data_IF_876675786696
#
_entry.id   IF_876675786696
#
_cell.length_a   1.000
_cell.length_b   1.000
_cell.length_c   1.000
_cell.angle_alpha   90.00
_cell.angle_beta   90.00
_cell.angle_gamma   90.00
#
_symmetry.space_group_name_H-M   'P 1'
#
loop_
_entity.id
_entity.type
_entity.pdbx_description
1 polymer ?
#
# COMPACT_ATOMS: atom_id res chain seq x y z
N UNK A 1 29.44 1.80 -10.49
CA UNK A 1 27.60 2.39 -10.61
C UNK A 1 27.69 3.65 -9.18
N UNK A 2 26.66 4.58 -10.35
CA UNK A 2 26.49 5.61 -9.83
C UNK A 2 25.36 5.30 -8.69
N UNK A 3 25.81 5.80 -7.53
CA UNK A 3 24.70 5.32 -6.36
C UNK A 3 23.79 6.42 -6.21
N UNK A 4 23.90 7.71 -6.29
CA UNK A 4 23.00 8.69 -6.46
C UNK A 4 22.08 8.68 -7.43
N UNK A 5 22.71 8.25 -9.11
CA UNK A 5 21.32 7.91 -9.96
C UNK A 5 20.53 6.92 -9.55
N UNK A 6 21.50 5.48 -9.44
CA UNK A 6 20.04 4.65 -8.74
C UNK A 6 19.69 5.06 -7.82
N UNK A 7 19.82 5.76 -6.68
CA UNK A 7 18.77 6.42 -5.50
C UNK A 7 17.70 7.69 -6.71
N UNK A 8 18.09 8.04 -7.40
CA UNK A 8 17.00 8.92 -8.28
C UNK A 8 16.20 7.91 -9.00
N UNK A 9 16.75 6.81 -9.55
CA UNK A 9 15.99 6.07 -10.22
C UNK A 9 14.77 5.25 -9.45
N UNK A 10 15.46 5.05 -8.25
CA UNK A 10 14.13 3.79 -7.32
C UNK A 10 13.24 5.58 -7.14
N UNK A 11 13.29 6.29 -6.17
CA UNK A 11 12.53 7.26 -6.25
C UNK A 11 11.68 7.41 -6.96
N UNK A 12 11.96 7.72 -8.52
CA UNK A 12 11.00 7.53 -9.31
C UNK A 12 10.44 6.35 -9.65
N UNK A 13 10.79 5.26 -10.09
CA UNK A 13 9.87 4.15 -9.66
C UNK A 13 8.93 4.38 -8.79
N UNK A 14 8.82 4.73 -7.48
CA UNK A 14 7.78 4.70 -6.41
C UNK A 14 7.32 5.89 -6.30
N UNK A 15 7.34 7.08 -6.92
CA UNK A 15 6.40 8.27 -7.49
C UNK A 15 5.87 7.30 -8.61
N UNK A 16 6.13 6.74 -9.31
CA UNK A 16 5.44 6.63 -10.51
C UNK A 16 4.49 5.08 -10.38
N UNK A 17 4.76 4.39 -8.96
CA UNK A 17 3.70 3.35 -8.43
C UNK A 17 3.16 4.04 -7.52
N UNK A 18 3.22 4.92 -6.61
CA UNK A 18 1.97 5.56 -5.93
C UNK A 18 1.46 6.65 -6.59
N UNK A 19 1.67 7.36 -8.11
CA UNK A 19 0.61 7.59 -9.08
C UNK A 19 -0.17 7.06 -9.63
N UNK A 20 0.23 5.79 -9.86
CA UNK A 20 -0.59 4.76 -10.58
C UNK A 20 -1.62 3.96 -9.38
N UNK A 21 -1.31 3.89 -8.19
CA UNK A 21 -2.46 3.35 -7.53
C UNK A 21 -3.10 4.60 -6.78
N UNK A 22 -2.83 5.88 -7.10
CA UNK A 22 -3.69 6.90 -6.80
C UNK A 22 -5.25 7.01 -7.89
N UNK A 23 -4.33 6.49 -8.79
CA UNK A 23 -5.38 6.54 -10.06
C UNK A 23 -6.60 5.46 -10.40
N UNK A 24 -6.14 3.86 -9.66
CA UNK A 24 -7.23 2.89 -9.10
C UNK A 24 -8.07 3.20 -8.28
N UNK A 25 -7.76 4.36 -7.01
CA UNK A 25 -8.98 4.45 -6.34
C UNK A 25 -10.25 4.74 -6.29
N UNK A 26 -10.80 3.64 -6.11
CA UNK A 26 -12.34 3.62 -6.62
C UNK A 26 -13.13 3.48 -5.48
N UNK A 27 -14.94 3.53 -6.14
CA UNK A 27 -16.20 3.10 -5.16
C UNK A 27 -15.78 1.44 -4.19
N UNK A 28 -14.71 0.31 -4.90
CA UNK A 28 -14.45 -0.46 -3.99
C UNK A 28 -13.46 0.09 -2.72
N UNK A 29 -12.58 0.75 -3.15
CA UNK A 29 -11.49 1.14 -2.10
C UNK A 29 -12.68 1.88 -1.11
N UNK A 30 -13.60 2.46 -1.11
CA UNK A 30 -14.50 3.42 -0.30
C UNK A 30 -15.54 2.49 0.70
N UNK A 31 -15.48 1.42 -0.54
CA UNK A 31 -16.86 0.02 0.43
C UNK A 31 -15.90 -0.75 1.34
N UNK A 32 -14.07 -1.37 0.89
CA UNK A 32 -13.29 -1.59 1.93
C UNK A 32 -13.35 -1.33 3.19
N UNK A 33 -13.11 0.97 2.89
CA UNK A 33 -12.77 1.02 4.44
C UNK A 33 -14.29 0.83 5.08
N UNK A 34 -15.30 1.69 4.62
CA UNK A 34 -16.57 0.89 5.03
C UNK A 34 -16.99 -0.16 5.87
N UNK A 35 -16.48 -1.22 4.99
CA UNK A 35 -16.98 -2.48 5.86
C UNK A 35 -15.93 -2.98 7.02
N UNK A 36 -14.39 -2.89 6.83
CA UNK A 36 -13.60 -2.05 7.99
C UNK A 36 -13.98 -1.31 9.10
N UNK A 37 -13.87 -0.11 9.02
CA UNK A 37 -14.80 0.61 9.96
C UNK A 37 -16.03 0.31 10.69
N UNK A 38 -16.90 -0.27 10.05
CA UNK A 38 -18.16 -1.37 11.07
C UNK A 38 -18.13 -2.54 11.03
N UNK A 39 -16.88 -3.01 10.99
CA UNK A 39 -16.58 -4.28 11.85
C UNK A 39 -16.98 -4.31 13.64
N UNK A 40 -18.08 -4.87 14.09
CA UNK A 40 -18.32 -4.80 14.90
C UNK A 40 -17.36 -6.31 15.78
N UNK A 41 -16.59 -7.03 14.94
CA UNK A 41 -15.84 -8.11 15.29
C UNK A 41 -14.33 -7.96 15.90
N UNK A 42 -13.31 -8.64 14.64
CA UNK A 42 -12.05 -8.57 14.69
C UNK A 42 -11.77 -8.45 13.32
N UNK A 43 -10.79 -7.78 12.64
CA UNK A 43 -10.24 -7.73 11.86
C UNK A 43 -9.22 -8.21 11.79
N UNK A 44 -8.62 -9.34 10.79
CA UNK A 44 -7.85 -9.87 10.87
C UNK A 44 -6.57 -9.99 10.06
N UNK A 45 -5.49 -8.79 9.66
CA UNK A 45 -4.72 -8.61 8.71
C UNK A 45 -3.78 -10.20 8.96
N UNK A 46 -3.15 -10.77 7.95
CA UNK A 46 -2.30 -11.93 7.16
C UNK A 46 -1.54 -11.60 5.94
N UNK A 47 -0.13 -12.11 5.99
CA UNK A 47 0.19 -11.96 5.05
C UNK A 47 2.38 -13.04 4.88
N UNK A 48 2.49 -12.75 4.14
CA UNK A 48 3.87 -13.47 4.22
C UNK A 48 4.97 -12.23 3.80
N UNK A 49 6.41 -11.90 4.28
CA UNK A 49 7.37 -11.38 3.85
C UNK A 49 6.92 -9.72 4.28
N UNK A 50 7.29 -8.99 3.11
CA UNK A 50 7.16 -7.80 3.35
C UNK A 50 6.27 -7.33 3.33
N UNK A 51 4.70 -8.14 2.87
CA UNK A 51 3.46 -7.13 2.95
C UNK A 51 3.01 -7.79 4.37
N UNK A 52 3.43 -8.65 5.06
CA UNK A 52 2.90 -9.02 6.55
C UNK A 52 4.04 -8.57 7.61
N UNK A 53 4.74 -7.66 6.96
CA UNK A 53 5.65 -6.57 7.57
C UNK A 53 4.82 -5.55 7.94
N UNK A 54 4.14 -5.14 6.82
CA UNK A 54 3.27 -4.14 6.63
C UNK A 54 1.84 -4.16 7.70
N UNK A 55 1.14 -5.32 6.90
CA UNK A 55 0.11 -5.34 7.86
C UNK A 55 0.36 -5.79 9.05
N UNK A 56 1.53 -6.02 10.12
CA UNK A 56 1.36 -5.90 11.27
C UNK A 56 1.50 -4.82 11.92
N UNK A 57 1.41 -3.76 11.41
CA UNK A 57 1.81 -2.05 11.64
C UNK A 57 -0.07 -1.42 11.84
N UNK A 58 -0.59 -2.11 11.67
CA UNK A 58 -2.24 -2.01 11.28
C UNK A 58 -2.91 -2.78 12.43
#
# INVERSE_FOLDING_TARGET
MDVLKRAREIFQTEISAIDATSKVLDKHFEEAVNKIASCSGRVVVTGIGKSGIIGRKV
#
